data_IF_089550130002
#
_entry.id   IF_089550130002
#
_cell.length_a   1.000
_cell.length_b   1.000
_cell.length_c   1.000
_cell.angle_alpha   90.00
_cell.angle_beta   90.00
_cell.angle_gamma   90.00
#
_symmetry.space_group_name_H-M   'P 1'
#
loop_
_entity.id
_entity.type
_entity.pdbx_description
1 polymer ?
#
# COMPACT_ATOMS: atom_id res chain seq x y z
N UNK A 1 4.14 15.37 4.71
CA UNK A 1 4.64 13.87 4.35
C UNK A 1 6.12 13.96 4.00
N UNK A 2 6.79 13.32 4.71
CA UNK A 2 8.47 13.28 4.80
C UNK A 2 9.01 11.80 3.76
N UNK A 3 9.63 12.07 2.94
CA UNK A 3 10.40 10.67 2.52
C UNK A 3 11.40 10.25 3.36
N UNK A 4 11.12 9.00 3.85
CA UNK A 4 12.09 8.03 4.96
C UNK A 4 12.78 7.11 4.23
N UNK A 5 13.73 6.71 5.02
CA UNK A 5 14.44 5.36 4.34
C UNK A 5 13.70 4.23 4.35
N UNK A 6 14.03 2.66 3.51
CA UNK A 6 13.66 2.22 3.36
C UNK A 6 13.56 0.90 4.66
N UNK A 7 14.79 1.27 4.88
CA UNK A 7 15.45 0.35 6.64
C UNK A 7 14.42 1.24 7.17
N UNK A 8 14.36 2.12 7.77
CA UNK A 8 13.41 3.19 9.27
C UNK A 8 12.04 2.23 9.07
N UNK A 9 11.84 1.69 7.52
CA UNK A 9 10.41 1.48 7.63
C UNK A 9 10.19 -0.18 7.74
N UNK A 10 11.08 -1.08 7.12
CA UNK A 10 11.34 -2.05 7.68
C UNK A 10 11.53 -2.36 9.36
N UNK A 11 12.72 -1.45 9.76
CA UNK A 11 12.41 -1.75 11.25
C UNK A 11 11.04 -1.61 12.06
N UNK A 12 10.31 -0.62 11.03
CA UNK A 12 9.10 -0.49 12.17
C UNK A 12 8.30 -1.56 11.73
N UNK A 13 7.96 -2.18 10.56
CA UNK A 13 7.34 -2.93 10.30
C UNK A 13 7.70 -4.63 10.79
N UNK A 14 8.82 -4.59 10.83
CA UNK A 14 9.36 -6.17 11.38
C UNK A 14 9.29 -6.01 13.07
N UNK A 15 9.25 -5.10 13.61
CA UNK A 15 8.80 -4.61 14.99
C UNK A 15 7.48 -5.42 15.25
N UNK A 16 6.70 -5.82 14.84
CA UNK A 16 5.53 -6.08 14.75
C UNK A 16 5.09 -8.05 14.84
N UNK A 17 4.59 -8.48 15.22
CA UNK A 17 4.28 -9.91 14.97
C UNK A 17 3.73 -10.00 13.60
N UNK A 18 4.05 -11.01 13.17
CA UNK A 18 3.64 -11.19 11.96
C UNK A 18 1.97 -11.08 11.52
N UNK A 19 0.87 -11.98 12.62
CA UNK A 19 -0.61 -12.50 13.24
C UNK A 19 -1.38 -11.12 12.62
N UNK A 20 -0.45 -9.73 12.91
CA UNK A 20 -1.03 -8.42 12.93
C UNK A 20 -1.02 -7.53 11.48
N UNK A 21 0.14 -7.98 10.44
CA UNK A 21 0.02 -7.39 9.50
C UNK A 21 -1.19 -7.70 8.24
N UNK A 22 -1.98 -6.31 7.96
CA UNK A 22 -2.91 -5.93 6.74
C UNK A 22 -2.31 -6.34 5.79
N UNK A 23 -1.81 -7.53 4.91
CA UNK A 23 -0.78 -7.09 3.90
C UNK A 23 -1.41 -6.67 2.75
N UNK A 24 -1.15 -5.43 2.09
CA UNK A 24 -1.11 -4.98 0.79
C UNK A 24 -0.25 -5.86 -0.18
N UNK A 25 1.09 -5.64 0.41
CA UNK A 25 2.35 -6.45 -0.21
C UNK A 25 3.20 -6.59 0.92
N UNK A 26 3.89 -8.00 1.34
CA UNK A 26 5.32 -8.09 2.00
C UNK A 26 5.93 -6.62 1.44
N UNK A 27 6.81 -6.44 2.55
CA UNK A 27 7.97 -5.56 2.56
C UNK A 27 9.36 -5.49 2.14
N UNK A 28 9.13 -7.28 1.87
CA UNK A 28 10.64 -7.52 1.34
C UNK A 28 11.23 -7.05 -0.36
N UNK A 29 10.00 -6.65 -1.39
CA UNK A 29 10.51 -6.66 -2.61
C UNK A 29 10.36 -5.32 -2.16
N UNK A 30 10.19 -4.54 -1.15
CA UNK A 30 10.69 -2.75 -1.80
C UNK A 30 12.06 -2.28 -1.44
N UNK A 31 13.12 -3.71 -1.18
CA UNK A 31 14.48 -3.54 -0.89
C UNK A 31 14.99 -3.54 -2.45
N UNK A 32 14.36 -4.11 -3.45
CA UNK A 32 14.27 -4.18 -4.79
C UNK A 32 14.59 -3.64 -5.95
N UNK A 33 13.00 -3.09 -5.39
CA UNK A 33 11.70 -1.89 -6.62
C UNK A 33 12.30 -0.55 -6.01
N UNK A 34 12.24 0.53 -7.06
CA UNK A 34 12.24 1.53 -6.65
C UNK A 34 11.03 1.98 -6.33
N UNK A 35 11.18 2.44 -5.18
CA UNK A 35 9.38 2.98 -4.58
C UNK A 35 9.71 4.20 -3.34
N UNK A 36 9.16 5.34 -3.18
CA UNK A 36 9.48 6.44 -1.98
C UNK A 36 8.72 5.64 -0.86
N UNK A 37 9.25 5.65 0.05
CA UNK A 37 8.76 5.38 1.50
C UNK A 37 8.06 6.78 1.86
N UNK A 38 7.07 6.83 1.95
CA UNK A 38 6.73 8.18 2.86
C UNK A 38 6.02 7.47 4.20
N UNK A 39 6.52 8.14 5.30
CA UNK A 39 5.96 8.47 6.57
C UNK A 39 5.10 9.48 6.60
N UNK A 40 3.97 9.42 6.83
CA UNK A 40 2.99 10.42 7.55
C UNK A 40 3.06 10.61 9.19
N UNK A 41 2.74 11.89 9.79
CA UNK A 41 3.28 12.19 11.01
C UNK A 41 2.85 11.81 12.24
N UNK A 42 1.93 10.72 11.41
CA UNK A 42 0.41 9.84 12.55
C UNK A 42 0.57 8.19 12.19
N UNK A 43 2.27 7.70 12.30
CA UNK A 43 2.43 6.41 12.77
C UNK A 43 2.12 5.70 11.12
N UNK A 44 1.54 6.12 10.26
CA UNK A 44 1.32 5.99 8.93
C UNK A 44 2.64 5.75 7.95
N UNK A 45 2.59 4.75 6.91
CA UNK A 45 3.62 4.50 6.03
C UNK A 45 3.03 3.85 4.80
N UNK A 46 3.42 4.34 4.07
CA UNK A 46 3.39 3.59 2.58
C UNK A 46 4.28 3.90 1.34
N UNK A 47 4.41 2.50 0.76
CA UNK A 47 5.66 3.15 0.04
C UNK A 47 5.09 2.75 -1.54
N UNK A 48 5.41 3.72 -2.31
CA UNK A 48 4.97 3.84 -3.48
C UNK A 48 5.78 4.08 -4.94
N UNK A 49 5.48 2.94 -5.90
CA UNK A 49 6.38 2.61 -7.09
C UNK A 49 5.57 3.63 -8.11
N UNK A 50 7.00 4.70 -8.72
CA UNK A 50 6.62 5.26 -10.08
C UNK A 50 7.38 4.68 -10.92
N UNK A 51 6.82 3.12 -11.28
CA UNK A 51 7.59 2.59 -12.85
C UNK A 51 6.76 2.17 -13.46
N UNK A 52 7.15 2.18 -15.30
CA UNK A 52 6.29 1.91 -15.68
C UNK A 52 4.74 1.89 -15.83
N UNK A 53 4.46 3.22 -15.17
CA UNK A 53 3.18 3.18 -16.12
C UNK A 53 2.62 4.13 -14.49
N UNK A 54 1.43 4.12 -14.17
CA UNK A 54 0.61 5.27 -13.02
C UNK A 54 1.33 4.91 -11.84
N UNK A 55 1.49 5.61 -10.92
CA UNK A 55 1.91 5.29 -9.62
C UNK A 55 1.08 4.23 -9.19
N UNK A 56 1.97 3.16 -8.64
CA UNK A 56 1.15 2.01 -7.59
C UNK A 56 1.58 1.96 -6.07
N UNK A 57 0.51 2.33 -5.51
CA UNK A 57 0.51 1.81 -3.80
C UNK A 57 0.81 0.14 -3.84
N UNK A 58 2.04 0.20 -2.92
CA UNK A 58 2.88 -0.92 -2.95
C UNK A 58 2.42 -1.60 -1.56
N UNK A 59 2.31 -0.91 -0.64
CA UNK A 59 2.47 -0.88 0.89
C UNK A 59 1.73 -0.21 1.91
N UNK A 60 0.78 -0.25 2.63
CA UNK A 60 0.13 0.23 3.36
C UNK A 60 0.16 -0.17 5.06
N UNK A 61 1.17 0.45 5.99
CA UNK A 61 0.98 -0.13 7.25
C UNK A 61 0.84 0.89 7.99
N UNK A 62 0.43 0.45 9.08
CA UNK A 62 0.20 1.65 10.44
C UNK A 62 0.86 0.70 11.66
N UNK A 63 1.34 1.73 12.68
CA UNK A 63 1.90 1.13 13.48
C UNK A 63 0.86 0.22 14.62
N UNK A 64 0.85 -0.81 15.26
CA UNK A 64 -0.21 -1.23 16.07
C UNK A 64 -1.28 -0.48 16.86
N UNK A 65 -0.67 -0.13 17.88
CA UNK A 65 -1.14 0.98 18.67
C UNK A 65 -1.85 2.11 18.35
N UNK A 66 -1.41 2.23 16.51
CA UNK A 66 -2.25 3.88 15.95
C UNK A 66 -3.77 2.84 15.32
N UNK A 67 -3.90 1.87 15.01
CA UNK A 67 -5.00 0.96 14.17
C UNK A 67 -6.25 1.42 14.79
N UNK A 68 -7.20 1.32 14.12
CA UNK A 68 -8.37 1.35 14.36
C UNK A 68 -8.99 3.03 14.65
N UNK A 69 -7.56 4.11 14.01
CA UNK A 69 -8.03 5.48 14.67
C UNK A 69 -8.28 6.33 13.49
N UNK A 70 -8.55 5.67 11.85
CA UNK A 70 -8.45 6.38 10.90
C UNK A 70 -6.88 6.54 10.08
N UNK A 71 -6.10 6.21 10.25
CA UNK A 71 -4.56 6.69 10.32
C UNK A 71 -4.35 6.01 8.80
N UNK A 72 -4.98 5.17 8.50
CA UNK A 72 -4.71 4.44 7.05
C UNK A 72 -5.75 5.06 6.20
N UNK A 73 -7.00 5.14 6.66
CA UNK A 73 -7.97 6.21 5.49
C UNK A 73 -7.38 7.57 5.29
N UNK A 74 -6.89 8.24 6.42
CA UNK A 74 -6.19 9.59 6.19
C UNK A 74 -5.01 9.29 4.94
N UNK A 75 -3.76 8.54 5.34
CA UNK A 75 -2.82 8.45 4.32
C UNK A 75 -3.11 7.98 3.29
N UNK A 76 -4.68 7.05 2.29
CA UNK A 76 -4.69 6.96 1.74
C UNK A 76 -5.41 7.87 0.64
N UNK A 77 -5.97 8.93 1.52
CA UNK A 77 -6.51 10.43 1.19
C UNK A 77 -5.29 10.95 0.51
N UNK A 78 -4.44 11.06 1.58
CA UNK A 78 -3.24 11.97 1.25
C UNK A 78 -2.68 12.04 -0.26
N UNK A 79 -2.27 10.78 -0.39
CA UNK A 79 -1.92 9.32 -1.09
C UNK A 79 -2.80 9.80 -2.83
N UNK A 80 -3.74 9.48 -2.61
CA UNK A 80 -4.40 10.06 -3.91
C UNK A 80 -4.90 10.99 -4.52
N UNK A 81 -4.65 11.95 -3.06
CA UNK A 81 -4.88 13.52 -3.61
C UNK A 81 -3.23 14.25 -3.92
N UNK A 82 -2.39 13.44 -3.33
CA UNK A 82 -1.15 13.98 -4.22
C UNK A 82 -0.50 12.87 -5.76
N UNK A 83 -1.46 11.87 -6.10
CA UNK A 83 -1.00 11.28 -7.01
C UNK A 83 -2.32 10.80 -7.50
N UNK A 84 -3.57 11.36 -8.25
CA UNK A 84 -4.45 11.34 -8.64
C UNK A 84 -4.76 10.53 -9.47
N UNK A 85 -5.60 8.95 -8.87
CA UNK A 85 -6.17 7.80 -9.95
C UNK A 85 -4.85 6.79 -9.79
N UNK A 86 -3.94 6.84 -8.45
CA UNK A 86 -3.29 5.98 -7.89
C UNK A 86 -4.01 4.94 -7.75
N UNK A 87 -3.55 3.56 -8.27
CA UNK A 87 -4.00 2.18 -8.25
C UNK A 87 -3.15 1.03 -7.43
N UNK A 88 -3.59 0.37 -6.83
CA UNK A 88 -2.41 -0.62 -6.00
C UNK A 88 -1.72 -1.70 -6.90
N UNK A 89 -0.76 -2.01 -6.51
CA UNK A 89 0.08 -3.46 -7.09
C UNK A 89 -0.71 -5.15 -7.36
N UNK A 90 -1.39 -4.74 -6.04
CA UNK A 90 -1.58 -6.22 -5.90
C UNK A 90 -3.67 -5.87 -5.61
N UNK A 91 -4.15 -7.25 -5.56
CA UNK A 91 -5.73 -7.39 -5.05
C UNK A 91 -5.79 -7.08 -3.47
N UNK A 92 -6.74 -6.17 -3.36
CA UNK A 92 -6.85 -5.86 -2.11
C UNK A 92 -7.56 -6.99 -1.32
N UNK A 93 -7.64 -7.71 0.15
CA UNK A 93 -8.59 -8.98 0.62
C UNK A 93 -9.73 -7.53 0.39
N UNK A 94 -10.69 -8.93 0.49
CA UNK A 94 -11.83 -8.01 0.96
C UNK A 94 -12.28 -7.42 1.89
N UNK A 95 -11.93 -7.94 3.18
CA UNK A 95 -12.08 -7.13 4.52
C UNK A 95 -11.36 -6.37 4.81
N UNK A 96 -10.40 -5.70 3.79
CA UNK A 96 -10.03 -4.22 3.80
C UNK A 96 -10.29 -3.40 2.71
N UNK A 97 -11.16 -4.28 1.51
CA UNK A 97 -12.37 -2.68 1.01
C UNK A 97 -12.64 -1.56 0.87
N UNK A 98 -13.29 -1.90 2.08
CA UNK A 98 -14.05 -0.75 2.73
C UNK A 98 -12.96 0.17 2.96
N UNK A 99 -12.01 0.33 3.93
CA UNK A 99 -11.03 1.05 3.62
C UNK A 99 -10.52 1.68 2.86
N UNK A 100 -10.19 1.62 1.38
CA UNK A 100 -10.20 1.57 0.07
C UNK A 100 -11.23 2.58 -0.39
N UNK A 101 -12.16 2.28 -0.53
CA UNK A 101 -13.74 3.12 -0.73
C UNK A 101 -14.13 4.11 -0.23
N UNK A 102 -13.71 4.04 1.62
CA UNK A 102 -13.95 4.97 2.14
C UNK A 102 -12.86 6.05 1.82
N UNK A 103 -11.70 5.75 1.46
CA UNK A 103 -10.64 6.70 1.02
C UNK A 103 -10.93 7.58 -0.56
N UNK A 104 -11.82 6.95 -1.01
CA UNK A 104 -12.32 7.40 -2.66
C UNK A 104 -11.63 6.58 -3.97
N UNK A 105 -10.68 5.24 -3.58
CA UNK A 105 -10.38 4.21 -4.36
C UNK A 105 -11.87 3.73 -4.86
N UNK A 106 -11.66 3.15 -6.60
CA UNK A 106 -12.35 2.14 -7.01
C UNK A 106 -12.18 1.02 -7.09
N UNK A 107 -12.61 -0.03 -7.01
CA UNK A 107 -12.67 -1.62 -7.03
C UNK A 107 -12.81 -1.46 -9.01
N UNK A 108 -11.36 -1.97 -9.58
CA UNK A 108 -11.39 -2.61 -10.80
C UNK A 108 -11.65 -3.94 -10.92
N UNK A 109 -12.80 -4.67 -11.30
CA UNK A 109 -12.79 -6.09 -12.22
C UNK A 109 -11.45 -6.59 -12.57
N UNK A 110 -11.07 -7.61 -11.47
CA UNK A 110 -9.80 -8.67 -11.71
C UNK A 110 -10.23 -9.78 -13.75
N UNK A 111 -9.35 -8.98 -14.06
CA UNK A 111 -9.82 -9.58 -15.66
C UNK A 111 -8.56 -10.90 -15.61
N UNK A 112 -8.78 -11.45 -15.42
CA UNK A 112 -8.30 -12.92 -15.81
C UNK A 112 -8.35 -13.38 -17.34
N UNK A 113 -7.04 -12.88 -18.20
CA UNK A 113 -6.60 -14.00 -19.48
C UNK A 113 -6.54 -15.28 -19.31
N UNK A 114 -7.37 -15.79 -19.71
CA UNK A 114 -6.86 -17.78 -20.06
C UNK A 114 -5.73 -17.62 -21.08
N UNK A 115 -4.80 -18.23 -21.21
CA UNK A 115 -3.96 -18.87 -22.11
C UNK A 115 -4.24 -20.01 -22.96
N UNK A 116 -4.72 -19.72 -24.12
CA UNK A 116 -5.03 -20.59 -24.99
C UNK A 116 -3.65 -20.98 -25.56
N UNK A 117 -3.22 -22.49 -25.36
CA UNK A 117 -2.10 -22.85 -26.38
C UNK A 117 -2.83 -23.71 -27.70
N UNK A 118 -2.54 -22.89 -28.66
CA UNK A 118 -2.85 -23.05 -30.28
C UNK A 118 -1.67 -24.36 -30.81
N UNK A 119 -2.18 -25.53 -30.83
CA UNK A 119 -1.11 -26.47 -31.69
C UNK A 119 -1.05 -26.19 -33.25
#
# INVERSE_FOLDING_TARGET
MASTTVDDFLRAVWSVPDDNLPWLASPLPLLTIPCDIIRDNDHAWCAVAEFMGPPRLRCLFVEPAYRYQGRAKTMLKKINARWPGIGTSAAIPETLAPLFTAAGYQAEPLCQFEMELTF
#
